data_IF_645056585979
#
_entry.id   IF_645056585979
#
_cell.length_a   1.000
_cell.length_b   1.000
_cell.length_c   1.000
_cell.angle_alpha   90.00
_cell.angle_beta   90.00
_cell.angle_gamma   90.00
#
_symmetry.space_group_name_H-M   'P 1'
#
loop_
_entity.id
_entity.type
_entity.pdbx_description
1 polymer ?
#
# COMPACT_ATOMS: atom_id res chain seq x y z
N UNK A 1 -1.41 11.40 3.52
CA UNK A 1 -0.69 11.73 4.43
C UNK A 1 0.19 10.62 4.66
N UNK A 2 1.28 10.57 4.28
CA UNK A 2 2.26 10.25 4.69
C UNK A 2 2.67 9.67 6.05
N UNK A 3 2.57 8.43 6.79
CA UNK A 3 3.00 8.75 8.07
C UNK A 3 4.68 8.06 8.03
N UNK A 4 5.59 8.62 9.24
CA UNK A 4 6.90 8.49 9.49
C UNK A 4 6.96 7.75 11.04
N UNK A 5 7.52 6.62 11.34
CA UNK A 5 8.44 6.52 12.56
C UNK A 5 9.58 6.28 12.56
N UNK A 6 9.89 7.04 13.68
CA UNK A 6 11.10 7.47 13.89
C UNK A 6 12.14 6.23 14.34
N UNK A 7 12.92 5.56 14.13
CA UNK A 7 13.39 4.64 14.26
C UNK A 7 14.97 4.45 14.97
N UNK A 8 15.85 4.21 15.49
CA UNK A 8 17.19 3.90 16.12
C UNK A 8 17.80 2.68 15.16
N UNK A 9 19.09 2.99 14.74
CA UNK A 9 20.22 1.79 15.10
C UNK A 9 21.92 2.41 15.06
N UNK A 10 22.74 1.67 15.60
CA UNK A 10 24.26 1.60 15.59
C UNK A 10 24.36 2.21 14.12
N UNK A 11 25.15 3.21 13.67
CA UNK A 11 25.34 3.02 12.40
C UNK A 11 26.87 2.00 12.50
N UNK A 12 27.24 1.35 11.01
CA UNK A 12 28.14 0.02 11.58
C UNK A 12 29.35 0.83 10.72
N UNK A 13 29.21 1.87 9.69
CA UNK A 13 29.88 2.91 8.77
C UNK A 13 29.99 4.02 9.02
N UNK A 14 31.10 4.77 8.45
CA UNK A 14 31.05 6.25 8.52
C UNK A 14 31.58 7.08 9.41
N UNK A 15 30.91 8.42 9.39
CA UNK A 15 31.61 9.42 10.32
C UNK A 15 31.01 9.32 11.96
N UNK A 16 29.62 8.66 12.10
CA UNK A 16 29.19 8.31 13.21
C UNK A 16 29.22 6.66 13.35
N UNK A 17 30.06 6.08 13.03
CA UNK A 17 30.51 4.84 12.92
C UNK A 17 30.20 4.57 14.75
N UNK A 18 29.58 3.47 15.11
CA UNK A 18 29.26 2.68 16.52
C UNK A 18 28.46 3.36 17.41
N UNK A 19 27.69 5.04 17.05
CA UNK A 19 26.64 6.11 17.91
C UNK A 19 25.39 5.67 17.42
N UNK A 20 24.34 5.11 17.80
CA UNK A 20 23.21 5.67 17.69
C UNK A 20 22.32 6.54 17.02
N UNK A 21 21.99 6.44 15.86
CA UNK A 21 21.05 7.35 14.68
C UNK A 21 19.85 7.27 14.51
N UNK A 22 19.26 8.22 15.06
CA UNK A 22 17.87 8.22 14.65
C UNK A 22 16.79 8.67 13.18
N UNK A 23 16.45 8.13 12.36
CA UNK A 23 15.83 8.20 11.00
C UNK A 23 14.34 7.76 11.28
N UNK A 24 13.99 8.72 10.16
CA UNK A 24 12.41 8.74 9.58
C UNK A 24 12.20 7.17 8.61
N UNK A 25 11.56 6.45 9.39
CA UNK A 25 10.86 5.00 8.51
C UNK A 25 9.77 5.52 8.21
N UNK A 26 9.32 5.28 6.56
CA UNK A 26 7.91 5.24 6.21
C UNK A 26 6.99 4.40 6.90
N UNK A 27 5.95 4.34 7.97
CA UNK A 27 5.33 3.15 8.26
C UNK A 27 4.83 2.34 7.54
N UNK A 28 4.49 2.45 6.44
CA UNK A 28 4.38 1.47 5.18
C UNK A 28 3.70 2.45 4.38
N UNK A 29 4.14 1.92 2.84
CA UNK A 29 2.88 2.46 1.59
C UNK A 29 1.64 1.79 2.21
N UNK A 30 1.17 2.86 2.20
CA UNK A 30 -0.65 2.89 2.52
C UNK A 30 -1.58 2.55 1.10
N UNK A 31 -1.21 0.65 1.39
CA UNK A 31 -2.08 -0.13 0.38
C UNK A 31 -3.15 0.08 0.05
N UNK A 32 -4.15 0.25 -1.23
CA UNK A 32 -5.36 0.23 -1.63
C UNK A 32 -5.90 -1.38 -1.56
N UNK A 33 -6.57 -1.65 -0.04
CA UNK A 33 -7.50 -2.56 0.35
C UNK A 33 -8.33 -2.92 -0.87
N UNK A 34 -9.09 -4.09 -1.08
CA UNK A 34 -9.88 -4.15 -1.92
C UNK A 34 -11.06 -3.24 -1.56
N UNK A 35 -11.56 -3.46 0.08
CA UNK A 35 -12.54 -2.83 -0.18
C UNK A 35 -12.59 -1.22 -0.25
N UNK A 36 -11.58 -0.77 0.25
CA UNK A 36 -11.17 0.79 -0.40
C UNK A 36 -11.49 1.09 -2.15
N UNK A 37 -11.00 0.10 -2.63
CA UNK A 37 -11.08 0.24 -4.41
C UNK A 37 -12.48 0.12 -4.73
N UNK A 38 -12.86 -0.61 -4.14
CA UNK A 38 -14.56 -1.09 -4.54
C UNK A 38 -15.46 0.13 -4.29
N UNK A 39 -15.20 0.35 -3.19
CA UNK A 39 -15.63 1.98 -2.14
C UNK A 39 -15.94 2.88 -2.89
N UNK A 40 -14.30 3.17 -3.43
CA UNK A 40 -13.96 4.01 -4.30
C UNK A 40 -14.62 3.95 -5.48
N UNK A 41 -14.18 3.19 -6.43
CA UNK A 41 -15.42 2.93 -7.38
C UNK A 41 -17.03 3.29 -7.67
N UNK A 42 -17.51 2.81 -6.62
CA UNK A 42 -19.16 2.82 -6.77
C UNK A 42 -19.04 4.35 -6.00
N UNK A 43 -18.52 5.15 -5.57
CA UNK A 43 -18.60 6.70 -5.44
C UNK A 43 -18.72 7.12 -6.62
N UNK A 44 -17.77 6.95 -7.35
CA UNK A 44 -17.05 7.72 -8.77
C UNK A 44 -18.00 7.10 -9.74
N UNK A 45 -18.78 6.15 -9.70
CA UNK A 45 -19.84 5.66 -10.60
C UNK A 45 -21.55 5.41 -10.22
N UNK A 46 -22.27 4.73 -11.08
CA UNK A 46 -23.43 4.15 -10.18
C UNK A 46 -23.47 2.87 -10.75
N UNK A 47 -22.13 2.43 -10.27
CA UNK A 47 -22.52 1.12 -10.09
C UNK A 47 -22.30 0.55 -8.75
N UNK A 48 -23.18 -0.77 -8.55
CA UNK A 48 -23.24 -1.65 -7.26
C UNK A 48 -21.97 -1.57 -6.74
N UNK A 49 -22.02 -2.09 -5.49
CA UNK A 49 -20.77 -2.89 -5.08
C UNK A 49 -20.48 -4.33 -5.23
N UNK A 50 -22.13 -4.62 -5.64
CA UNK A 50 -21.68 -6.16 -6.00
C UNK A 50 -20.96 -6.26 -7.29
N UNK A 51 -21.64 -5.73 -8.46
CA UNK A 51 -21.28 -5.49 -9.55
C UNK A 51 -19.45 -4.92 -9.75
N UNK A 52 -19.01 -4.06 -9.16
CA UNK A 52 -17.80 -3.95 -9.09
C UNK A 52 -16.74 -4.65 -8.61
N UNK A 53 -17.40 -5.93 -7.36
CA UNK A 53 -16.99 -6.61 -6.90
C UNK A 53 -16.44 -7.93 -7.76
N UNK A 54 -17.51 -8.20 -9.01
CA UNK A 54 -17.67 -9.30 -9.67
C UNK A 54 -16.67 -8.82 -10.99
N UNK A 55 -16.69 -7.51 -11.47
CA UNK A 55 -16.05 -6.97 -12.47
C UNK A 55 -14.87 -7.05 -12.15
N UNK A 56 -14.05 -6.89 -10.71
CA UNK A 56 -12.73 -7.09 -10.46
C UNK A 56 -12.14 -8.58 -10.38
N UNK A 57 -13.57 -9.45 -10.13
CA UNK A 57 -13.20 -10.70 -10.00
C UNK A 57 -12.76 -11.41 -11.63
N UNK A 58 -13.98 -10.99 -12.71
CA UNK A 58 -13.86 -11.20 -13.83
C UNK A 58 -12.21 -10.85 -14.29
N UNK A 59 -11.50 -9.62 -14.45
CA UNK A 59 -10.71 -9.30 -15.20
C UNK A 59 -9.56 -9.95 -14.27
N UNK A 60 -9.52 -10.93 -12.75
CA UNK A 60 -8.28 -11.27 -12.42
C UNK A 60 -8.47 -12.94 -13.31
N UNK A 61 -9.33 -13.62 -13.45
CA UNK A 61 -9.16 -14.62 -14.20
C UNK A 61 -9.08 -13.80 -15.64
N UNK A 62 -9.56 -13.01 -16.48
CA UNK A 62 -8.98 -12.58 -17.75
C UNK A 62 -7.28 -12.47 -17.56
N UNK A 63 -6.66 -11.87 -16.50
CA UNK A 63 -5.31 -11.63 -16.56
C UNK A 63 -4.76 -12.90 -16.40
N UNK A 64 -5.36 -13.80 -15.23
CA UNK A 64 -4.24 -14.83 -15.14
C UNK A 64 -4.70 -16.24 -16.40
N UNK A 65 -5.36 -16.03 -16.75
CA UNK A 65 -5.62 -16.61 -18.33
C UNK A 65 -4.89 -16.64 -19.67
N UNK A 66 -4.24 -14.95 -19.07
CA UNK A 66 -3.76 -14.25 -20.34
C UNK A 66 -2.02 -14.98 -20.52
N UNK A 67 -1.69 -15.16 -18.99
CA UNK A 67 -0.19 -15.35 -18.42
C UNK A 67 0.40 -16.77 -18.45
#
# INVERSE_FOLDING_TARGET
>A
MIEFEVKSKTQPIGKRKGQTVYFAQPVSQQHLTNKMVVGRIVRESSLSAGDVSNALISLGAIVRDAL
#
